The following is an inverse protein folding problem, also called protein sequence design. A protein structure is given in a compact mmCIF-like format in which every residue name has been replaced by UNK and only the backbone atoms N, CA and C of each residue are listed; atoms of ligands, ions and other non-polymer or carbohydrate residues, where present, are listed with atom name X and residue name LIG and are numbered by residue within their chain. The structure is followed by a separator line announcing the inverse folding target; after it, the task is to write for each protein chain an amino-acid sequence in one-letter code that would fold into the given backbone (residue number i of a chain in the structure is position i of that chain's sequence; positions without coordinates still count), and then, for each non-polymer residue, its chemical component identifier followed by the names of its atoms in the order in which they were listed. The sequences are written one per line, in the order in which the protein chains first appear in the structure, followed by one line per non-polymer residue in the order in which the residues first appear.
data_IF_611192459084
#
_entry.id   IF_611192459084
#
_cell.length_a   1.000
_cell.length_b   1.000
_cell.length_c   1.000
_cell.angle_alpha   90.00
_cell.angle_beta   90.00
_cell.angle_gamma   90.00
#
_symmetry.space_group_name_H-M   'P 1'
#
loop_
_entity.id
_entity.type
_entity.pdbx_description
1 polymer ?
#
# COMPACT_ATOMS: atom_id res chain seq x y z
N UNK A 1 -11.38 13.44 -12.16
CA UNK A 1 -10.56 12.62 -10.89
C UNK A 1 -9.55 12.23 -11.85
N UNK A 2 -7.99 12.19 -11.15
CA UNK A 2 -7.33 11.43 -11.34
C UNK A 2 -6.93 10.33 -10.47
N UNK A 3 -6.63 9.32 -11.16
CA UNK A 3 -6.23 7.87 -10.57
C UNK A 3 -4.86 7.80 -10.44
N UNK A 4 -4.48 7.80 -8.87
CA UNK A 4 -3.20 7.71 -8.82
C UNK A 4 -2.15 6.18 -9.08
N UNK A 5 -1.02 6.51 -8.73
CA UNK A 5 -0.16 4.79 -9.02
C UNK A 5 -0.70 3.66 -8.25
N UNK A 6 -1.56 3.63 -7.20
CA UNK A 6 -1.93 2.91 -6.57
C UNK A 6 -2.73 2.19 -7.20
N UNK A 7 -3.96 3.22 -7.31
CA UNK A 7 -5.26 3.44 -7.64
C UNK A 7 -5.21 2.70 -9.21
N UNK A 8 -3.93 2.58 -9.89
CA UNK A 8 -3.73 2.20 -11.16
C UNK A 8 -3.11 0.95 -11.10
N UNK A 9 -2.57 0.49 -10.35
CA UNK A 9 -1.52 -0.87 -10.34
C UNK A 9 -3.07 -2.00 -9.74
N UNK A 10 -3.56 -1.27 -8.76
CA UNK A 10 -4.92 -2.23 -8.25
C UNK A 10 -5.75 -2.54 -9.82
N UNK A 11 -6.66 -1.22 -10.24
CA UNK A 11 -6.96 -1.57 -11.35
C UNK A 11 -6.66 -2.52 -12.41
N UNK A 12 -5.52 -1.88 -13.15
CA UNK A 12 -4.82 -3.15 -13.85
C UNK A 12 -4.60 -4.67 -13.04
N UNK A 13 -4.24 -5.14 -12.16
CA UNK A 13 -4.05 -6.28 -11.81
C UNK A 13 -5.49 -7.03 -11.55
N UNK A 14 -6.56 -6.08 -11.20
CA UNK A 14 -7.66 -6.82 -10.67
C UNK A 14 -8.72 -7.09 -12.07
N UNK A 15 -8.28 -6.54 -13.19
CA UNK A 15 -8.63 -6.29 -14.53
C UNK A 15 -8.09 -7.31 -14.88
N UNK A 16 -6.72 -7.69 -14.85
CA UNK A 16 -6.17 -9.17 -15.41
C UNK A 16 -6.38 -10.58 -14.37
N UNK A 17 -6.19 -10.27 -13.11
CA UNK A 17 -6.37 -11.77 -12.14
C UNK A 17 -7.80 -11.68 -12.02
N UNK A 18 -8.84 -10.90 -11.63
CA UNK A 18 -10.18 -10.85 -11.38
C UNK A 18 -11.43 -10.17 -11.94
N UNK A 19 -11.16 -10.51 -13.57
CA UNK A 19 -12.10 -9.99 -14.50
C UNK A 19 -13.34 -9.95 -13.60
N UNK A 20 -14.15 -11.14 -12.99
CA UNK A 20 -15.31 -11.17 -12.49
C UNK A 20 -15.68 -10.87 -11.75
N UNK A 21 -14.60 -10.16 -10.59
CA UNK A 21 -15.20 -9.23 -9.54
C UNK A 21 -15.19 -7.41 -10.19
N UNK A 22 -13.98 -7.41 -11.29
CA UNK A 22 -13.72 -5.89 -11.74
C UNK A 22 -15.04 -5.97 -12.50
N UNK A 23 -15.94 -6.61 -13.43
CA UNK A 23 -17.36 -6.81 -14.07
C UNK A 23 -18.22 -6.46 -13.06
N UNK A 24 -18.29 -6.30 -11.88
CA UNK A 24 -19.18 -6.34 -11.09
C UNK A 24 -19.16 -4.81 -9.82
N UNK A 25 -18.09 -4.64 -10.58
CA UNK A 25 -18.03 -2.54 -9.83
C UNK A 25 -19.00 -1.72 -11.26
N UNK A 26 -19.72 -0.99 -10.07
CA UNK A 26 -20.67 -0.19 -10.97
C UNK A 26 -19.90 1.05 -11.49
N UNK A 27 -18.89 1.48 -11.01
CA UNK A 27 -17.67 2.40 -11.14
C UNK A 27 -16.82 2.31 -11.13
N UNK A 28 -15.63 1.35 -11.25
CA UNK A 28 -14.05 1.48 -11.37
C UNK A 28 -13.66 2.47 -11.35
N UNK A 29 -13.88 3.06 -12.03
CA UNK A 29 -12.80 4.34 -12.07
C UNK A 29 -12.98 5.08 -11.06
N UNK A 30 -14.51 5.71 -10.06
CA UNK A 30 -14.26 6.26 -8.89
C UNK A 30 -13.90 5.32 -7.61
N UNK A 31 -13.96 3.57 -8.03
CA UNK A 31 -13.66 3.04 -6.80
C UNK A 31 -12.38 2.96 -6.57
N UNK A 32 -11.37 2.57 -7.76
CA UNK A 32 -10.00 2.44 -7.87
C UNK A 32 -9.25 3.97 -7.71
N UNK A 33 -10.20 5.01 -8.10
CA UNK A 33 -9.48 6.76 -7.20
C UNK A 33 -9.21 6.01 -6.07
N UNK A 34 -10.49 6.08 -5.23
CA UNK A 34 -10.75 6.44 -3.97
C UNK A 34 -10.12 5.09 -3.22
N UNK A 35 -9.31 3.99 -3.96
CA UNK A 35 -8.95 3.04 -3.27
C UNK A 35 -7.25 3.80 -3.17
N UNK A 36 -6.99 4.28 -4.34
CA UNK A 36 -5.51 4.62 -4.37
C UNK A 36 -5.39 5.67 -3.27
N UNK A 37 -6.12 6.98 -3.31
CA UNK A 37 -6.27 7.77 -2.00
C UNK A 37 -5.79 7.31 -0.57
N UNK A 38 -6.76 6.11 -0.67
CA UNK A 38 -6.32 5.82 0.94
C UNK A 38 -5.47 4.97 0.50
N UNK A 39 -4.94 4.23 0.25
CA UNK A 39 -3.36 3.45 -0.49
C UNK A 39 -2.53 4.48 0.15
N UNK A 40 -2.37 5.75 -0.76
CA UNK A 40 -0.98 6.40 -0.31
C UNK A 40 -1.08 7.18 0.72
N UNK A 41 -2.29 7.70 1.43
CA UNK A 41 -2.11 7.78 2.98
C UNK A 41 -1.31 6.68 3.60
N UNK A 42 -2.11 5.14 3.80
CA UNK A 42 -1.42 4.67 4.44
C UNK A 42 -0.16 3.90 4.51
N UNK A 43 0.30 4.28 3.12
CA UNK A 43 2.18 4.43 3.06
C UNK A 43 2.95 5.15 3.48
N UNK A 44 2.06 6.40 3.35
CA UNK A 44 3.01 7.63 4.14
C UNK A 44 2.74 7.37 5.38
N UNK A 45 1.48 6.78 6.40
CA UNK A 45 1.18 6.50 7.99
C UNK A 45 2.87 5.28 7.83
N UNK A 46 2.54 4.32 7.57
CA UNK A 46 3.41 3.35 7.33
C UNK A 46 4.95 3.63 7.73
N UNK A 47 5.45 4.47 6.35
CA UNK A 47 6.72 4.98 6.00
C UNK A 47 7.14 5.54 7.06
N UNK A 48 6.34 6.85 7.96
CA UNK A 48 6.35 7.81 9.02
C UNK A 48 6.41 6.49 10.74
N UNK A 49 5.78 5.40 10.87
CA UNK A 49 5.90 5.08 11.32
C UNK A 49 7.12 3.88 11.45
N UNK A 50 7.51 3.19 9.95
CA UNK A 50 8.95 2.71 10.40
C UNK A 50 10.27 3.92 10.22
N UNK A 51 10.03 5.10 9.60
CA UNK A 51 11.14 5.93 9.62
C UNK A 51 11.25 6.06 11.11
N UNK A 52 9.99 6.17 12.28
CA UNK A 52 10.11 6.87 13.33
C UNK A 52 10.81 5.33 14.18
N UNK A 53 10.78 4.15 14.09
CA UNK A 53 10.93 2.96 14.92
C UNK A 53 12.35 2.69 14.36
N UNK A 54 13.46 3.13 12.76
CA UNK A 54 14.22 3.41 12.61
C UNK A 54 15.11 3.71 13.77
N UNK A 55 15.84 2.97 14.28
CA UNK A 55 17.19 3.85 14.60
C UNK A 55 18.44 4.69 14.19
N UNK A 56 18.34 5.67 14.13
CA UNK A 56 19.64 6.44 13.21
C UNK A 56 20.79 5.84 13.86
N UNK A 57 21.54 5.55 12.49
CA UNK A 57 23.26 5.31 12.93
C UNK A 57 23.51 6.65 13.56
N UNK A 58 24.40 6.39 14.90
CA UNK A 58 25.59 7.57 15.00
C UNK A 58 26.19 7.94 14.08
N UNK A 59 26.87 8.66 13.88
CA UNK A 59 27.19 9.65 12.56
C UNK A 59 26.87 9.12 11.27
N UNK A 60 25.91 8.96 11.76
CA UNK A 60 25.29 8.90 10.00
C UNK A 60 25.59 10.26 8.95
N UNK A 61 25.74 9.82 8.17
CA UNK A 61 25.87 11.17 6.81
C UNK A 61 24.47 11.27 6.00
N UNK A 62 24.27 12.53 5.61
CA UNK A 62 23.00 13.06 4.89
C UNK A 62 22.41 11.85 3.61
N UNK A 63 23.56 11.49 3.13
CA UNK A 63 23.48 10.68 1.93
C UNK A 63 22.82 9.26 2.57
N UNK A 64 23.35 8.62 3.91
CA UNK A 64 23.09 7.16 4.32
C UNK A 64 21.40 7.46 4.90
N UNK A 65 21.18 8.60 5.41
CA UNK A 65 19.98 8.82 5.89
C UNK A 65 18.88 8.82 4.68
N UNK A 66 19.00 9.41 3.83
CA UNK A 66 18.35 9.56 2.29
C UNK A 66 17.98 8.35 1.73
N UNK A 67 19.07 7.31 1.95
CA UNK A 67 18.91 6.15 1.44
C UNK A 67 18.64 5.34 2.58
N UNK A 68 18.04 5.29 3.70
CA UNK A 68 17.46 4.53 4.59
C UNK A 68 15.85 5.57 4.36
N UNK A 69 15.63 6.04 4.67
CA UNK A 69 14.40 6.67 4.19
C UNK A 69 13.66 6.33 2.40
N UNK A 70 14.53 6.25 1.64
CA UNK A 70 13.75 5.73 0.44
C UNK A 70 13.78 4.00 0.63
N UNK A 71 14.89 3.56 1.17
CA UNK A 71 14.69 2.11 1.41
C UNK A 71 12.82 2.32 2.65
N UNK A 72 12.74 2.54 3.27
CA UNK A 72 11.63 2.38 4.02
C UNK A 72 10.43 3.00 3.02
N UNK A 73 10.49 3.69 2.64
CA UNK A 73 9.73 4.39 1.20
C UNK A 73 9.08 3.30 0.72
N UNK A 74 10.02 2.46 0.01
CA UNK A 74 9.79 1.33 -1.48
C UNK A 74 9.23 0.05 -0.41
N UNK A 75 9.65 -0.18 0.92
CA UNK A 75 8.94 -1.08 1.30
C UNK A 75 7.83 -1.11 2.03
N UNK A 76 6.95 0.29 2.61
CA UNK A 76 5.76 0.74 2.80
C UNK A 76 5.12 0.29 1.75
N UNK A 77 5.88 1.06 0.55
CA UNK A 77 4.58 1.13 -0.62
C UNK A 77 5.03 -0.63 -1.23
N UNK A 78 5.70 -1.34 -0.95
CA UNK A 78 5.59 -2.95 -1.83
C UNK A 78 4.65 -3.54 -0.60
N UNK A 79 4.92 -3.67 0.86
CA UNK A 79 3.81 -3.85 1.89
C UNK A 79 2.47 -3.74 1.37
N UNK A 80 2.37 -2.20 1.88
CA UNK A 80 0.79 -1.56 1.09
C UNK A 80 0.38 -2.35 -0.24
N UNK A 81 1.00 -2.29 -1.16
CA UNK A 81 0.53 -2.52 -2.50
C UNK A 81 0.28 -4.42 -2.59
N UNK A 82 0.89 -4.89 -1.97
CA UNK A 82 0.98 -6.56 -1.78
C UNK A 82 -0.29 -6.95 -1.17
N UNK A 83 -0.72 -6.53 -0.02
CA UNK A 83 -2.01 -6.34 0.42
C UNK A 83 -2.87 -6.00 -0.40
N UNK A 84 -2.77 -4.98 -1.05
CA UNK A 84 -4.10 -5.01 -2.13
C UNK A 84 -3.93 -5.87 -3.10
N UNK A 85 -2.88 -6.30 -3.40
CA UNK A 85 -3.02 -7.32 -4.97
C UNK A 85 -3.28 -8.75 -4.08
N UNK A 86 -3.39 -8.48 -3.17
CA UNK A 86 -3.19 -10.45 -2.49
C UNK A 86 -4.96 -10.17 -2.60
N UNK A 87 -5.74 -11.04 -3.09
CA UNK A 87 -7.37 -11.25 -2.88
C UNK A 87 -7.09 -11.21 -1.59
N UNK A 88 -8.07 -10.48 -0.59
CA UNK A 88 -8.61 -10.20 0.75
C UNK A 88 -9.61 -11.62 0.63
N UNK A 89 -9.48 -12.70 1.99
CA UNK A 89 -10.00 -13.87 2.00
C UNK A 89 -11.17 -13.05 2.74
N UNK A 90 -12.43 -13.63 1.54
CA UNK A 90 -14.20 -13.17 1.59
C UNK A 90 -14.48 -12.07 2.11
N UNK A 91 -14.61 -10.76 1.30
CA UNK A 91 -15.19 -9.73 2.03
C UNK A 91 -16.73 -9.92 2.43
N UNK A 92 -17.35 -9.99 3.81
CA UNK A 92 -19.06 -9.82 3.65
C UNK A 92 -18.88 -8.44 3.27
N UNK A 93 -19.68 -8.42 2.49
CA UNK A 93 -20.56 -6.50 2.66
C UNK A 93 -19.54 -5.00 2.12
N UNK A 94 -18.81 -5.91 1.05
CA UNK A 94 -18.47 -4.89 0.57
C UNK A 94 -17.84 -3.60 0.81
N UNK A 95 -17.55 -4.13 1.95
CA UNK A 95 -16.73 -2.56 2.74
C UNK A 95 -15.02 -3.11 2.65
N UNK A 96 -14.07 -2.21 1.99
CA UNK A 96 -13.23 -2.12 2.14
C UNK A 96 -12.02 -2.71 3.10
N UNK A 97 -11.49 -3.54 3.84
CA UNK A 97 -10.98 -3.59 4.75
C UNK A 97 -9.84 -3.57 4.29
N UNK A 98 -9.53 -1.64 5.20
CA UNK A 98 -7.98 -1.75 5.20
C UNK A 98 -7.37 -2.09 6.73
N UNK A 99 -7.15 -3.73 6.02
CA UNK A 99 -6.46 -4.65 7.70
C UNK A 99 -5.21 -3.80 8.16
N UNK A 100 -5.42 -3.55 8.88
CA UNK A 100 -3.93 -2.98 9.75
C UNK A 100 -2.96 -4.25 9.31
N UNK A 101 -1.76 -3.42 8.97
CA UNK A 101 -0.76 -3.72 8.30
C UNK A 101 0.12 -4.43 9.40
N UNK A 102 0.10 -5.52 9.79
CA UNK A 102 0.92 -5.92 10.96
C UNK A 102 2.28 -5.52 10.21
N UNK A 103 3.28 -4.97 11.22
CA UNK A 103 4.68 -4.60 10.74
C UNK A 103 5.16 -6.55 11.15
N UNK A 104 6.02 -6.67 10.15
CA UNK A 104 6.86 -8.27 10.16
C UNK A 104 7.78 -7.60 11.27
N UNK A 105 7.14 -8.62 12.21
CA UNK A 105 7.81 -8.55 13.22
C UNK A 105 9.12 -9.66 13.34
N UNK A 106 10.01 -9.24 13.07
CA UNK A 106 11.69 -9.67 12.75
C UNK A 106 11.78 -11.43 13.51
N UNK A 107 11.75 -12.21 12.98
CA UNK A 107 12.63 -13.69 13.51
C UNK A 107 13.46 -13.14 14.39
N UNK A 108 13.64 -13.58 15.62
CA UNK A 108 15.03 -13.33 17.21
C UNK A 108 15.82 -14.92 16.51
#
# INVERSE_FOLDING_TARGET
MIMNRYGRTAFTYWREHLPHRYGTLPDPLAYFTQLGIAVERQAGELRDAMVLAGTPADGETEEQRSHRIACVGDEADRVVLHELTRPPAAFPDGTIPVRGIAVPSSPS
#
